data_IF_275265015916
#
_entry.id   IF_275265015916
#
_cell.length_a   1.000
_cell.length_b   1.000
_cell.length_c   1.000
_cell.angle_alpha   90.00
_cell.angle_beta   90.00
_cell.angle_gamma   90.00
#
_symmetry.space_group_name_H-M   'P 1'
#
loop_
_entity.id
_entity.type
_entity.pdbx_description
1 polymer ?
#
# COMPACT_ATOMS: atom_id res chain seq x y z
N UNK A 1 5.10 -15.92 -18.50
CA UNK A 1 4.77 -14.71 -19.90
C UNK A 1 6.17 -14.94 -20.86
N UNK A 2 5.32 -14.40 -22.09
CA UNK A 2 6.53 -14.05 -23.15
C UNK A 2 6.32 -12.38 -23.59
N UNK A 3 5.66 -12.01 -23.76
CA UNK A 3 5.55 -10.11 -24.17
C UNK A 3 6.71 -9.25 -23.27
N UNK A 4 6.77 -8.06 -24.32
CA UNK A 4 7.94 -7.26 -23.91
C UNK A 4 7.06 -6.31 -22.76
N UNK A 5 6.17 -6.31 -22.68
CA UNK A 5 5.20 -6.20 -21.97
C UNK A 5 4.28 -6.58 -20.84
N UNK A 6 4.05 -6.59 -19.68
CA UNK A 6 3.36 -7.59 -18.55
C UNK A 6 2.36 -6.81 -18.08
N UNK A 7 1.24 -7.23 -17.80
CA UNK A 7 -0.15 -6.56 -17.25
C UNK A 7 -0.60 -7.78 -16.32
N UNK A 8 -1.24 -7.20 -15.04
CA UNK A 8 -1.80 -8.19 -14.30
C UNK A 8 -3.67 -8.41 -14.35
N UNK A 9 -3.99 -8.96 -13.95
CA UNK A 9 -5.74 -8.81 -13.68
C UNK A 9 -5.87 -9.83 -12.28
N UNK A 10 -6.65 -9.15 -11.58
CA UNK A 10 -7.82 -10.28 -10.47
C UNK A 10 -8.54 -11.22 -10.80
N UNK A 11 -8.64 -12.32 -11.23
CA UNK A 11 -10.03 -13.69 -11.63
C UNK A 11 -10.90 -12.79 -11.77
N UNK A 12 -11.63 -11.62 -10.69
CA UNK A 12 -12.83 -10.74 -10.57
C UNK A 12 -12.72 -9.59 -10.99
N UNK A 13 -11.61 -9.14 -11.95
CA UNK A 13 -11.60 -7.72 -12.77
C UNK A 13 -11.91 -7.85 -14.21
N UNK A 14 -12.06 -6.74 -14.92
CA UNK A 14 -12.46 -6.78 -16.19
C UNK A 14 -11.61 -5.94 -16.61
N UNK A 15 -10.86 -6.15 -17.45
CA UNK A 15 -10.01 -4.92 -18.65
C UNK A 15 -10.97 -4.31 -19.61
N UNK A 16 -10.83 -2.94 -19.78
CA UNK A 16 -11.73 -2.33 -20.79
C UNK A 16 -10.49 -2.61 -22.02
N UNK A 17 -11.77 -2.96 -23.69
CA UNK A 17 -11.42 -3.40 -24.69
C UNK A 17 -9.92 -2.78 -25.00
N UNK A 18 -9.62 -1.61 -24.62
CA UNK A 18 -8.49 -0.35 -25.47
C UNK A 18 -7.42 -0.36 -24.45
N UNK A 19 -7.51 -0.79 -23.27
CA UNK A 19 -6.94 -1.01 -22.16
C UNK A 19 -4.87 -0.73 -22.91
N UNK A 20 -4.71 -1.98 -23.54
CA UNK A 20 -3.48 -2.25 -24.38
C UNK A 20 -2.95 -1.23 -25.55
N UNK A 21 -4.27 -1.07 -26.38
CA UNK A 21 -4.22 -0.04 -27.38
C UNK A 21 -3.49 1.26 -26.83
N UNK A 22 -3.99 1.66 -25.76
CA UNK A 22 -3.85 2.74 -25.25
C UNK A 22 -2.56 2.81 -24.27
N UNK A 23 -2.14 2.06 -23.06
CA UNK A 23 -1.01 1.56 -22.56
C UNK A 23 0.19 1.10 -23.02
N UNK A 24 -0.22 0.45 -24.11
CA UNK A 24 1.25 0.02 -24.66
C UNK A 24 2.20 0.86 -25.91
N UNK A 25 1.33 1.98 -27.01
CA UNK A 25 2.20 2.93 -27.35
C UNK A 25 2.97 4.19 -26.51
N UNK A 26 2.14 4.10 -25.29
CA UNK A 26 2.62 5.00 -23.99
C UNK A 26 3.97 4.53 -23.05
N UNK A 27 3.91 3.36 -22.80
CA UNK A 27 5.13 2.78 -22.84
C UNK A 27 6.06 2.47 -23.30
N UNK A 28 5.88 1.81 -24.84
CA UNK A 28 6.90 1.75 -25.75
C UNK A 28 7.95 3.24 -25.92
N UNK A 29 6.52 4.11 -26.70
CA UNK A 29 7.81 5.28 -26.89
C UNK A 29 7.84 6.28 -25.69
N UNK A 30 7.60 6.00 -24.42
CA UNK A 30 8.33 6.56 -23.16
C UNK A 30 10.18 6.31 -23.23
N UNK A 31 10.75 7.28 -22.22
CA UNK A 31 11.60 7.48 -22.35
C UNK A 31 12.11 6.31 -21.53
N UNK A 32 13.78 5.74 -21.38
CA UNK A 32 13.60 4.49 -20.55
C UNK A 32 13.83 4.15 -18.99
N UNK A 33 13.99 5.16 -18.36
CA UNK A 33 13.67 5.51 -17.13
C UNK A 33 12.19 5.14 -16.65
N UNK A 34 10.77 5.87 -17.66
CA UNK A 34 9.69 5.11 -17.18
C UNK A 34 9.77 3.45 -17.53
N UNK A 35 9.25 3.00 -16.70
CA UNK A 35 9.39 1.80 -16.44
C UNK A 35 7.67 1.08 -16.51
N UNK A 36 6.92 2.33 -15.70
CA UNK A 36 5.58 1.72 -15.78
C UNK A 36 4.33 2.45 -16.15
N UNK A 37 3.00 1.65 -16.63
CA UNK A 37 2.23 2.98 -16.96
C UNK A 37 1.42 2.33 -15.91
N UNK A 38 0.56 3.01 -15.11
CA UNK A 38 -0.61 3.34 -14.48
C UNK A 38 -1.97 4.10 -15.25
N UNK A 39 -2.96 3.21 -14.65
CA UNK A 39 -4.59 4.07 -15.47
C UNK A 39 -5.24 4.53 -14.06
N UNK A 40 -6.52 5.35 -15.05
CA UNK A 40 -7.53 5.23 -14.22
C UNK A 40 -8.54 4.10 -14.62
N UNK A 41 -9.69 3.76 -12.70
CA UNK A 41 -9.89 2.52 -12.79
C UNK A 41 -11.77 2.71 -12.32
N UNK A 42 -12.63 2.05 -12.65
CA UNK A 42 -14.07 2.03 -12.57
C UNK A 42 -13.95 0.78 -11.63
N UNK A 43 -14.86 1.46 -10.11
CA UNK A 43 -15.30 0.07 -9.02
C UNK A 43 -16.62 -0.02 -9.65
N UNK A 44 -16.48 -1.60 -9.33
CA UNK A 44 -17.89 -1.96 -9.31
C UNK A 44 -18.55 -2.95 -8.22
N UNK A 45 -19.55 -3.61 -8.15
CA UNK A 45 -19.92 -4.07 -7.55
C UNK A 45 -19.83 -5.65 -7.63
N UNK A 46 -20.48 -6.88 -6.80
CA UNK A 46 -20.64 -8.09 -7.63
C UNK A 46 -21.46 -8.47 -8.67
N UNK A 47 -22.34 -7.45 -8.96
CA UNK A 47 -22.78 -7.80 -10.13
C UNK A 47 -22.11 -6.96 -11.32
N UNK A 48 -21.85 -6.18 -11.29
CA UNK A 48 -20.80 -5.38 -12.28
C UNK A 48 -21.38 -3.98 -12.55
N UNK A 49 -22.47 -3.69 -11.25
CA UNK A 49 -22.79 -1.88 -11.67
C UNK A 49 -21.60 -0.80 -11.16
N UNK A 50 -21.96 -0.03 -11.70
CA UNK A 50 -20.28 0.86 -11.33
C UNK A 50 -21.23 1.24 -9.63
N UNK A 51 -20.08 1.74 -9.12
CA UNK A 51 -20.12 2.20 -7.42
C UNK A 51 -19.36 3.05 -7.55
N UNK A 52 -20.00 4.10 -6.52
CA UNK A 52 -18.42 5.43 -6.34
C UNK A 52 -17.06 4.62 -6.02
N UNK A 53 -15.91 5.34 -5.95
CA UNK A 53 -14.72 5.54 -5.61
C UNK A 53 -14.28 6.06 -4.56
N UNK A 54 -13.69 5.35 -3.38
CA UNK A 54 -13.75 5.31 -2.35
C UNK A 54 -12.99 6.88 -2.20
N UNK A 55 -12.73 7.20 -1.26
CA UNK A 55 -12.41 8.52 -0.62
C UNK A 55 -10.50 8.29 -0.75
N UNK A 56 -10.34 7.08 -0.04
CA UNK A 56 -8.65 6.64 -0.16
C UNK A 56 -8.26 6.02 -1.27
N UNK A 57 -8.76 6.11 -2.33
CA UNK A 57 -8.30 5.28 -4.00
C UNK A 57 -8.41 6.73 -4.51
N UNK A 58 -7.17 7.12 -5.16
CA UNK A 58 -6.65 8.49 -6.01
C UNK A 58 -5.78 8.09 -6.75
N UNK A 59 -5.44 9.38 -8.09
CA UNK A 59 -4.54 8.77 -9.02
C UNK A 59 -3.17 9.42 -8.40
N UNK A 60 -2.02 8.47 -8.62
CA UNK A 60 -1.23 8.61 -8.04
C UNK A 60 -0.41 9.93 -8.58
N UNK A 61 0.03 10.59 -8.46
CA UNK A 61 0.15 12.03 -8.99
C UNK A 61 2.09 11.45 -8.79
N UNK A 62 2.26 11.98 -10.34
CA UNK A 62 3.89 11.37 -10.68
C UNK A 62 4.95 12.33 -10.17
N UNK A 63 4.55 13.26 -9.22
CA UNK A 63 5.61 14.03 -8.44
C UNK A 63 6.95 13.34 -7.14
N UNK A 64 5.91 12.06 -6.82
CA UNK A 64 7.09 10.87 -5.94
C UNK A 64 5.92 10.43 -5.59
N UNK A 65 5.88 9.10 -6.50
CA UNK A 65 5.71 7.82 -6.16
C UNK A 65 5.58 6.81 -5.45
N UNK A 66 6.83 6.99 -5.44
CA UNK A 66 7.64 5.98 -3.67
C UNK A 66 6.93 6.48 -2.57
N UNK A 67 6.63 8.12 -2.33
CA UNK A 67 6.46 8.51 -1.05
C UNK A 67 4.91 8.44 -0.85
N UNK A 68 4.44 8.29 -2.36
CA UNK A 68 3.16 8.23 -1.67
C UNK A 68 2.59 6.69 -1.86
N UNK A 69 3.22 5.83 -2.21
CA UNK A 69 3.18 4.66 -1.36
C UNK A 69 3.42 3.96 -0.76
N UNK A 70 4.58 4.81 -0.21
CA UNK A 70 4.81 4.51 1.64
C UNK A 70 3.69 4.91 2.63
N UNK A 71 2.92 6.40 2.17
CA UNK A 71 1.27 6.28 2.92
C UNK A 71 0.57 5.58 2.26
N UNK A 72 -0.06 5.26 1.30
CA UNK A 72 -1.29 4.08 1.02
C UNK A 72 -0.45 3.62 -0.29
N UNK A 73 -1.42 2.32 -0.74
CA UNK A 73 -1.40 1.74 -1.74
C UNK A 73 -2.35 2.32 -2.67
N UNK A 74 -1.62 3.11 -3.58
CA UNK A 74 -3.29 3.74 -4.39
C UNK A 74 -2.79 3.48 -5.97
N UNK A 75 -2.22 2.29 -5.99
CA UNK A 75 -2.55 1.60 -7.38
C UNK A 75 -2.82 0.37 -7.81
N UNK A 76 -3.97 0.14 -8.32
CA UNK A 76 -4.46 -1.31 -8.44
C UNK A 76 -3.73 -1.84 -9.53
N UNK A 77 -3.79 -2.96 -9.29
CA UNK A 77 -2.47 -4.16 -10.44
C UNK A 77 -3.11 -4.14 -11.98
N UNK A 78 -4.53 -4.36 -11.58
CA UNK A 78 -5.40 -4.30 -13.21
C UNK A 78 -5.04 -2.73 -14.17
N UNK A 79 -4.88 -1.84 -13.49
CA UNK A 79 -4.48 -0.42 -13.90
C UNK A 79 -2.92 -0.60 -14.18
N UNK A 80 -2.00 -1.42 -14.28
CA UNK A 80 -0.53 -1.55 -14.48
C UNK A 80 -0.53 -1.98 -15.85
N UNK A 81 0.85 -1.58 -15.98
CA UNK A 81 1.73 -1.76 -17.64
C UNK A 81 3.53 -1.79 -17.44
N UNK A 82 3.88 -2.66 -17.09
CA UNK A 82 5.65 -2.60 -17.09
C UNK A 82 6.22 -3.13 -17.87
N UNK A 83 7.25 -2.70 -18.48
CA UNK A 83 8.30 -3.07 -18.90
C UNK A 83 8.74 -5.11 -18.65
N UNK A 84 8.38 -5.75 -19.09
CA UNK A 84 9.39 -7.01 -18.65
C UNK A 84 10.75 -6.75 -18.05
N UNK A 85 11.22 -6.17 -18.63
CA UNK A 85 12.81 -5.75 -18.34
C UNK A 85 12.91 -5.11 -16.90
N UNK A 86 11.89 -4.56 -16.15
CA UNK A 86 12.18 -4.03 -14.90
C UNK A 86 11.81 -4.89 -13.96
N UNK A 87 10.90 -6.04 -14.23
CA UNK A 87 11.23 -7.56 -13.05
C UNK A 87 12.76 -8.23 -13.37
N UNK A 88 12.72 -8.26 -14.73
CA UNK A 88 14.48 -8.66 -14.56
C UNK A 88 15.34 -7.77 -13.46
N UNK A 89 15.23 -6.71 -13.28
CA UNK A 89 15.95 -5.65 -12.57
C UNK A 89 15.55 -5.75 -10.77
N UNK A 90 14.34 -5.68 -10.64
CA UNK A 90 13.64 -5.51 -9.62
C UNK A 90 13.50 -6.91 -9.02
N UNK A 91 13.48 -8.25 -9.48
CA UNK A 91 13.11 -9.39 -9.08
C UNK A 91 11.73 -9.73 -9.30
N UNK A 92 10.93 -10.82 -8.88
CA UNK A 92 9.37 -11.36 -8.57
C UNK A 92 8.61 -10.73 -7.55
N UNK A 93 7.55 -11.04 -7.37
CA UNK A 93 6.57 -11.11 -6.29
C UNK A 93 7.10 -11.81 -4.98
N UNK A 94 6.88 -11.18 -3.75
CA UNK A 94 7.77 -11.89 -2.46
C UNK A 94 6.08 -12.33 -2.09
N UNK A 95 5.87 -14.01 -2.17
CA UNK A 95 4.73 -14.66 -1.94
C UNK A 95 4.45 -14.88 -0.51
N UNK A 96 5.71 -14.17 -0.03
CA UNK A 96 5.19 -14.32 1.77
C UNK A 96 4.38 -12.69 2.63
N UNK A 97 4.20 -12.15 1.96
CA UNK A 97 3.81 -10.51 2.04
C UNK A 97 2.36 -11.10 1.22
N UNK A 98 1.53 -10.23 2.72
CA UNK A 98 -0.15 -9.96 2.24
C UNK A 98 -0.18 -8.83 1.18
N UNK A 99 0.33 -8.13 0.65
CA UNK A 99 0.44 -7.44 -0.03
C UNK A 99 1.63 -7.22 -1.10
N UNK A 100 2.03 -8.19 -2.16
CA UNK A 100 2.73 -8.46 -3.14
C UNK A 100 3.08 -7.52 -4.06
N UNK A 101 1.62 -6.84 -4.58
CA UNK A 101 1.43 -5.75 -5.13
C UNK A 101 2.46 -4.28 -4.73
N UNK A 102 1.61 -4.24 -3.58
CA UNK A 102 2.33 -2.91 -3.27
C UNK A 102 3.72 -3.19 -2.85
N UNK A 103 4.27 -3.84 -2.82
CA UNK A 103 5.97 -4.59 -2.47
C UNK A 103 6.48 -4.12 -3.92
N UNK A 104 5.83 -4.61 -5.31
CA UNK A 104 6.31 -4.50 -6.49
C UNK A 104 5.96 -3.33 -6.55
N UNK A 105 5.34 -2.35 -6.34
CA UNK A 105 5.29 -1.12 -7.02
C UNK A 105 6.21 0.05 -5.91
N UNK A 106 6.30 -0.21 -4.84
CA UNK A 106 7.71 0.32 -4.41
C UNK A 106 8.91 -0.30 -4.73
N UNK A 107 9.81 -1.57 -5.29
CA UNK A 107 10.57 -1.93 -5.82
C UNK A 107 10.83 -1.04 -6.79
N UNK A 108 9.35 -1.26 -7.83
CA UNK A 108 9.53 -0.61 -8.80
C UNK A 108 9.92 1.47 -8.96
N UNK A 109 8.96 1.92 -7.83
CA UNK A 109 8.89 3.18 -7.59
C UNK A 109 10.62 3.57 -7.24
N UNK A 110 11.18 2.65 -6.99
CA UNK A 110 12.48 2.99 -6.32
C UNK A 110 13.67 3.15 -7.52
N UNK A 111 13.12 2.41 -8.82
CA UNK A 111 14.32 2.35 -9.83
C UNK A 111 13.94 3.26 -10.96
N UNK A 112 12.08 3.80 -10.97
CA UNK A 112 11.76 3.45 -12.48
C UNK A 112 10.55 4.86 -11.84
N UNK A 113 10.86 5.50 -13.13
CA UNK A 113 9.55 6.80 -13.27
C UNK A 113 8.35 5.68 -13.41
N UNK A 114 6.58 6.29 -13.22
CA UNK A 114 5.76 5.66 -13.37
C UNK A 114 5.01 7.26 -14.43
N UNK A 115 4.05 6.71 -15.14
CA UNK A 115 2.88 7.78 -16.18
C UNK A 115 1.69 7.09 -15.64
N UNK A 116 1.02 8.17 -15.43
CA UNK A 116 -0.37 7.80 -15.03
C UNK A 116 -1.09 8.41 -16.59
N UNK A 117 -1.39 7.35 -16.85
CA UNK A 117 -2.97 7.68 -18.01
C UNK A 117 -4.22 8.08 -17.31
N UNK A 118 -5.01 9.14 -17.92
CA UNK A 118 -6.23 9.14 -17.38
C UNK A 118 -7.97 8.70 -17.73
N UNK A 119 -7.01 7.25 -19.15
CA UNK A 119 -8.13 6.71 -19.33
C UNK A 119 -8.34 5.65 -18.55
N UNK A 120 -9.44 4.96 -18.73
CA UNK A 120 -10.35 4.37 -17.59
C UNK A 120 -9.52 2.94 -18.48
N UNK A 121 -9.27 1.90 -18.33
CA UNK A 121 -8.85 1.15 -18.26
C UNK A 121 -9.18 -0.11 -17.83
N UNK A 122 -9.59 -0.41 -16.51
CA UNK A 122 -10.29 -1.53 -15.99
C UNK A 122 -11.33 -1.13 -15.24
N UNK A 123 -12.44 -2.46 -15.03
CA UNK A 123 -13.00 -2.47 -13.42
C UNK A 123 -12.54 -3.12 -12.65
N UNK A 124 -12.72 -2.26 -11.36
CA UNK A 124 -12.26 -3.26 -9.83
C UNK A 124 -13.35 -3.40 -9.44
N UNK A 125 -13.58 -4.96 -9.28
CA UNK A 125 -14.73 -5.77 -7.82
C UNK A 125 -14.42 -5.13 -6.80
N UNK A 126 -15.28 -4.41 -5.94
CA UNK A 126 -15.20 -4.44 -4.64
C UNK A 126 -16.59 -5.89 -4.38
N UNK A 127 -16.26 -6.80 -3.35
CA UNK A 127 -16.68 -7.38 -2.10
C UNK A 127 -17.30 -6.48 -1.23
N UNK A 128 -18.73 -6.42 -0.36
CA UNK A 128 -18.74 -5.64 0.92
C UNK A 128 -18.07 -6.99 2.38
N UNK A 129 -17.64 -8.12 1.77
CA UNK A 129 -16.70 -8.72 2.72
C UNK A 129 -14.90 -8.87 2.30
N UNK A 130 -14.85 -8.03 1.41
CA UNK A 130 -13.84 -7.98 0.92
C UNK A 130 -12.20 -7.91 2.16
N UNK A 131 -10.87 -8.60 1.69
CA UNK A 131 -10.33 -9.31 2.76
C UNK A 131 -9.91 -7.63 3.75
N UNK A 132 -10.27 -6.47 2.90
CA UNK A 132 -9.48 -5.36 4.06
C UNK A 132 -10.74 -5.19 4.62
N UNK A 133 -11.80 -5.49 4.62
CA UNK A 133 -13.13 -4.97 5.82
C UNK A 133 -13.18 -5.87 6.70
N UNK A 134 -12.69 -7.46 6.75
CA UNK A 134 -12.88 -8.81 7.52
C UNK A 134 -11.87 -8.51 8.24
N UNK A 135 -10.37 -8.02 7.94
CA UNK A 135 -9.11 -8.92 8.40
C UNK A 135 -8.81 -7.27 8.88
N UNK A 136 -8.99 -6.39 9.42
CA UNK A 136 -8.17 -5.34 9.56
C UNK A 136 -7.04 -5.26 10.25
N UNK A 137 -6.77 -6.52 11.35
CA UNK A 137 -5.72 -7.11 12.20
C UNK A 137 -4.45 -7.19 10.90
N UNK A 138 -5.00 -8.01 10.32
CA UNK A 138 -3.62 -8.40 9.65
C UNK A 138 -3.12 -7.62 8.68
N UNK A 139 -4.12 -6.80 8.01
CA UNK A 139 -4.11 -5.89 7.05
C UNK A 139 -3.41 -4.76 7.23
N UNK A 140 -3.40 -4.55 8.81
CA UNK A 140 -2.37 -3.01 9.55
C UNK A 140 -1.09 -4.10 9.88
N UNK A 141 -0.75 -5.16 10.21
CA UNK A 141 0.47 -6.10 10.51
C UNK A 141 1.08 -6.31 9.22
N UNK A 142 0.18 -6.78 7.79
CA UNK A 142 0.75 -6.64 6.65
C UNK A 142 1.58 -5.60 6.50
N UNK A 143 0.71 -4.49 6.54
CA UNK A 143 1.49 -3.25 6.17
C UNK A 143 2.88 -3.03 6.74
N UNK A 144 2.70 -2.52 8.07
CA UNK A 144 3.99 -2.55 8.74
C UNK A 144 5.20 -3.59 8.33
N UNK A 145 4.74 -5.08 8.31
CA UNK A 145 6.06 -5.57 7.79
C UNK A 145 6.08 -5.54 6.43
N UNK A 146 5.53 -5.25 5.42
CA UNK A 146 5.99 -4.50 3.66
C UNK A 146 6.54 -3.53 4.27
N UNK A 147 6.16 -2.05 4.78
CA UNK A 147 6.82 -0.89 5.06
C UNK A 147 8.33 -0.92 5.57
N UNK A 148 8.68 -2.16 6.58
CA UNK A 148 9.92 -2.44 7.38
C UNK A 148 10.86 -2.80 6.06
N UNK A 149 10.22 -3.94 4.84
CA UNK A 149 11.58 -4.03 4.10
C UNK A 149 12.16 -3.07 3.45
N UNK A 150 11.07 -2.07 3.70
CA UNK A 150 11.82 -0.87 2.76
C UNK A 150 12.59 0.34 3.61
N UNK A 151 12.72 -0.04 4.36
CA UNK A 151 13.45 1.27 4.88
C UNK A 151 15.14 1.45 4.67
N UNK A 152 15.86 2.24 5.21
CA UNK A 152 17.33 2.17 4.81
C UNK A 152 17.30 2.88 3.07
N UNK A 153 16.57 3.32 2.59
CA UNK A 153 16.47 3.53 1.20
C UNK A 153 16.79 4.65 0.80
N UNK A 154 15.94 5.92 1.83
CA UNK A 154 16.08 7.50 1.41
C UNK A 154 15.43 8.12 2.86
N UNK A 155 16.07 8.97 3.94
CA UNK A 155 16.14 9.87 4.50
C UNK A 155 14.39 9.93 4.83
N UNK A 156 13.88 10.76 3.61
CA UNK A 156 12.11 11.07 3.40
C UNK A 156 11.93 9.63 3.72
N UNK A 157 12.08 8.47 2.78
CA UNK A 157 11.37 7.24 3.03
C UNK A 157 11.03 6.62 4.16
N UNK A 158 12.02 6.63 5.11
CA UNK A 158 12.27 6.26 6.58
C UNK A 158 11.43 7.42 7.38
N UNK A 159 11.47 8.34 6.92
CA UNK A 159 10.61 9.08 7.59
C UNK A 159 8.79 8.93 7.61
N UNK A 160 9.01 8.55 6.09
CA UNK A 160 7.56 8.39 6.16
C UNK A 160 7.03 6.95 6.80
N UNK A 161 8.01 5.91 6.49
CA UNK A 161 7.70 4.72 7.29
C UNK A 161 7.66 4.71 9.23
N UNK A 162 8.17 5.27 9.24
CA UNK A 162 8.18 6.01 10.87
C UNK A 162 6.85 6.27 11.03
N UNK A 163 6.24 7.45 10.66
CA UNK A 163 5.00 7.81 10.66
C UNK A 163 3.59 6.84 10.65
N UNK A 164 4.13 5.58 9.42
CA UNK A 164 3.01 4.98 9.54
C UNK A 164 3.30 3.81 10.77
N UNK A 165 4.57 3.57 11.12
CA UNK A 165 4.64 2.58 12.50
C UNK A 165 3.80 3.64 13.16
N UNK A 166 4.42 4.64 13.64
CA UNK A 166 3.52 5.17 14.54
C UNK A 166 1.91 5.18 14.57
N UNK A 167 0.99 5.40 13.50
CA UNK A 167 -0.20 5.22 13.40
C UNK A 167 -1.04 3.96 13.79
N UNK A 168 0.19 2.81 12.65
CA UNK A 168 -0.25 1.62 12.81
C UNK A 168 -0.55 0.69 13.93
N UNK A 169 1.09 0.99 14.67
CA UNK A 169 1.01 0.38 15.63
C UNK A 169 0.43 0.83 16.80
N UNK A 170 -0.41 1.87 17.21
CA UNK A 170 -1.49 2.29 17.56
C UNK A 170 -2.62 2.11 17.57
N UNK A 171 -2.96 2.15 16.38
CA UNK A 171 -4.59 1.43 15.86
C UNK A 171 -4.18 -0.26 16.31
N UNK A 172 -2.99 -0.68 15.88
CA UNK A 172 -2.80 -2.34 16.38
C UNK A 172 -3.42 -2.56 17.83
N UNK A 173 -2.37 -1.45 18.52
CA UNK A 173 -2.63 -1.87 20.11
C UNK A 173 -4.20 -1.13 20.53
N UNK A 174 -5.05 -0.90 20.25
CA UNK A 174 -6.58 -0.07 20.45
C UNK A 174 -6.89 -1.14 19.98
N UNK A 175 -7.04 -2.11 18.57
CA UNK A 175 -8.08 -2.87 18.58
C UNK A 175 -7.98 -4.09 18.95
N UNK A 176 -6.57 -4.27 19.78
CA UNK A 176 -6.44 -5.55 20.39
C UNK A 176 -5.06 -6.45 20.30
N UNK A 177 -4.61 -6.36 18.85
CA UNK A 177 -3.54 -7.02 18.15
C UNK A 177 -2.61 -7.75 19.08
N UNK A 178 -2.59 -9.38 19.15
CA UNK A 178 -1.74 -9.78 19.86
C UNK A 178 0.35 -9.49 19.60
N UNK A 179 0.01 -8.89 18.59
CA UNK A 179 1.68 -8.43 17.87
C UNK A 179 1.34 -7.05 18.22
N UNK A 180 0.89 -5.79 19.02
CA UNK A 180 1.09 -4.93 19.35
C UNK A 180 1.99 -4.18 20.22
N UNK A 181 2.51 -4.90 20.84
CA UNK A 181 3.58 -4.98 22.29
C UNK A 181 4.87 -4.59 20.69
N UNK A 182 4.96 -5.84 19.83
CA UNK A 182 6.19 -5.63 18.99
C UNK A 182 6.15 -5.08 18.13
N UNK A 183 5.20 -4.06 17.38
CA UNK A 183 5.35 -2.97 16.73
C UNK A 183 5.01 -1.38 17.51
N UNK A 184 4.60 -1.65 18.73
CA UNK A 184 5.22 -0.37 19.84
C UNK A 184 6.69 -0.21 20.14
N UNK A 185 7.16 -1.37 20.35
CA UNK A 185 8.45 -1.61 20.17
C UNK A 185 9.48 -0.85 19.22
N UNK A 186 8.84 -1.12 17.96
CA UNK A 186 9.62 -1.35 17.03
C UNK A 186 9.34 0.49 16.58
N UNK A 187 8.09 1.23 16.85
CA UNK A 187 8.08 2.58 17.28
C UNK A 187 8.60 3.38 17.99
N UNK A 188 9.00 2.76 19.22
CA UNK A 188 10.01 3.32 20.36
C UNK A 188 11.45 3.50 20.23
N UNK A 189 11.87 2.40 19.21
CA UNK A 189 13.41 2.23 18.48
C UNK A 189 13.34 3.19 17.41
N UNK A 190 12.48 3.73 17.02
CA UNK A 190 12.29 4.52 15.27
C UNK A 190 13.04 5.74 16.51
N UNK A 191 11.79 6.58 17.73
CA UNK A 191 11.52 7.89 17.78
C UNK A 191 12.05 8.38 19.57
N UNK A 192 12.71 6.54 20.16
CA UNK A 192 13.27 7.13 21.34
C UNK A 192 12.21 7.76 22.42
N UNK A 193 11.33 8.00 22.26
CA UNK A 193 9.75 8.85 23.11
C UNK A 193 9.99 8.38 24.31
N UNK A 194 9.63 9.18 25.56
CA UNK A 194 8.49 8.46 26.48
C UNK A 194 7.52 7.92 26.38
N UNK A 195 6.71 9.01 25.42
CA UNK A 195 5.51 8.02 25.11
C UNK A 195 5.20 6.78 24.52
N UNK A 196 6.13 6.72 23.34
CA UNK A 196 6.43 5.30 22.89
C UNK A 196 6.61 4.61 23.75
N UNK A 197 8.48 4.49 24.50
CA UNK A 197 8.27 3.63 25.46
C UNK A 197 7.10 3.18 26.87
N UNK A 198 6.36 4.29 27.42
CA UNK A 198 5.51 3.79 28.10
C UNK A 198 4.44 2.92 26.93
N UNK A 199 3.65 3.47 26.13
CA UNK A 199 2.70 2.21 25.31
C UNK A 199 3.59 0.92 25.04
N UNK A 200 4.65 0.88 25.09
CA UNK A 200 5.28 -0.64 24.78
C UNK A 200 5.45 -1.08 25.66
N UNK A 201 5.49 -0.66 26.96
CA UNK A 201 5.73 -1.52 28.37
C UNK A 201 4.03 -1.85 28.68
N UNK A 202 3.32 -0.82 28.65
CA UNK A 202 1.37 -0.72 28.87
C UNK A 202 1.48 -2.69 28.21
N UNK A 203 1.54 -2.04 26.50
CA UNK A 203 0.99 -3.61 26.08
C UNK A 203 1.96 -4.75 26.27
N UNK A 204 2.84 -4.62 26.94
CA UNK A 204 3.58 -5.48 27.50
C UNK A 204 3.28 -6.02 28.71
N UNK A 205 2.76 -5.38 29.35
CA UNK A 205 2.06 -5.97 30.69
C UNK A 205 0.80 -6.19 30.63
N UNK A 206 0.33 -6.07 29.52
CA UNK A 206 -1.21 -7.04 28.92
C UNK A 206 -2.24 -5.59 29.23
N UNK A 207 -1.71 -4.44 29.43
CA UNK A 207 -2.70 -3.36 29.79
C UNK A 207 -3.34 -2.97 28.48
N UNK A 208 -4.76 -3.03 27.97
CA UNK A 208 -5.66 -2.66 27.42
C UNK A 208 -5.45 -1.87 26.40
N UNK A 209 -5.05 -1.81 25.23
CA UNK A 209 -4.86 -0.25 24.47
C UNK A 209 -6.37 0.75 24.68
N UNK A 210 -7.40 0.19 24.18
CA UNK A 210 -8.86 0.57 24.66
C UNK A 210 -9.09 1.32 25.84
N UNK A 211 -8.36 1.26 26.92
CA UNK A 211 -8.24 1.53 28.21
C UNK A 211 -7.50 2.56 28.35
N UNK A 212 -6.34 2.66 27.74
CA UNK A 212 -5.52 3.31 28.07
C UNK A 212 -5.61 5.02 26.93
N UNK A 213 -6.56 4.59 25.74
CA UNK A 213 -7.25 5.71 25.00
C UNK A 213 -8.26 6.35 25.84
N UNK A 214 -9.60 5.63 26.57
CA UNK A 214 -10.31 6.28 27.11
C UNK A 214 -9.30 7.09 28.23
N UNK A 215 -8.56 6.68 28.84
CA UNK A 215 -7.56 7.41 30.10
C UNK A 215 -7.31 8.89 29.04
N UNK A 216 -6.64 8.91 28.16
CA UNK A 216 -6.36 9.80 27.16
C UNK A 216 -7.23 10.87 26.63
N UNK A 217 -8.12 10.36 26.67
CA UNK A 217 -8.99 11.17 26.34
C UNK A 217 -9.50 12.13 27.61
N UNK A 218 -9.70 11.43 28.50
CA UNK A 218 -10.22 12.10 30.04
C UNK A 218 -9.09 13.25 30.81
N UNK A 219 -7.90 13.03 30.40
CA UNK A 219 -7.02 13.36 30.63
C UNK A 219 -6.40 14.78 29.26
N UNK A 220 -7.79 15.16 28.52
CA UNK A 220 -7.52 16.20 27.29
C UNK A 220 -6.28 16.14 26.24
N UNK A 221 -5.61 15.28 26.04
CA UNK A 221 -4.58 14.93 25.43
C UNK A 221 -5.77 14.27 23.95
N UNK A 222 -5.03 15.17 23.17
CA UNK A 222 -5.58 14.69 21.41
C UNK A 222 -4.53 14.23 20.64
#
# INVERSE_FOLDING_TARGET
ARGEFICMIGSDDVYLPDKLAVQVPLLRDAPPEVGVITSAIEFMDAQGNRIPQPDDFGIAHPEDVYLTLLNSCVIAAMSVLVRRSCYDKVGLYDESLPFEDWDMWLRLAKEYKFVYSPQVSAKYRRHTNSIFTARRQQMEEGSLMLLSKHRGYSAEGDTAIMRQTRLRSELLYQIGSPQAAHWLRVRWQDDRSLQSLGLYLLAKLGVSGKRVMQFQKMLGRR
#
